data_IF_682332211543
#
_entry.id   IF_682332211543
#
_cell.length_a   1.000
_cell.length_b   1.000
_cell.length_c   1.000
_cell.angle_alpha   90.00
_cell.angle_beta   90.00
_cell.angle_gamma   90.00
#
_symmetry.space_group_name_H-M   'P 1'
#
loop_
_entity.id
_entity.type
_entity.pdbx_description
1 polymer ?
#
# COMPACT_ATOMS: atom_id res chain seq x y z
N UNK A 1 -27.83 35.68 -27.88
CA UNK A 1 -27.42 34.60 -26.89
C UNK A 1 -27.34 34.74 -25.78
N UNK A 2 -28.04 33.92 -25.02
CA UNK A 2 -27.93 34.64 -23.22
C UNK A 2 -26.93 34.34 -22.76
N UNK A 3 -26.42 35.06 -21.63
CA UNK A 3 -25.27 34.84 -21.34
C UNK A 3 -24.79 33.71 -20.40
N UNK A 4 -25.46 32.88 -19.92
CA UNK A 4 -25.57 31.17 -20.10
C UNK A 4 -25.09 30.94 -20.84
N UNK A 5 -25.25 30.62 -22.19
CA UNK A 5 -24.53 30.07 -23.19
C UNK A 5 -23.46 30.30 -23.54
N UNK A 6 -22.50 31.29 -23.68
CA UNK A 6 -21.80 31.68 -23.87
C UNK A 6 -20.37 31.34 -22.52
N UNK A 7 -21.25 31.45 -21.10
CA UNK A 7 -20.77 30.81 -20.30
C UNK A 7 -20.35 29.13 -20.20
N UNK A 8 -21.02 28.44 -20.97
CA UNK A 8 -21.46 27.07 -21.32
C UNK A 8 -20.17 26.85 -22.72
N UNK A 9 -20.13 27.56 -23.81
CA UNK A 9 -19.03 27.96 -24.68
C UNK A 9 -17.80 27.97 -24.15
N UNK A 10 -17.70 28.85 -23.15
CA UNK A 10 -16.26 29.30 -22.58
C UNK A 10 -15.81 28.40 -21.98
N UNK A 11 -16.16 27.74 -21.10
CA UNK A 11 -16.15 26.83 -20.49
C UNK A 11 -15.76 25.35 -20.95
N UNK A 12 -16.42 24.97 -22.43
CA UNK A 12 -15.98 23.64 -23.04
C UNK A 12 -14.97 24.06 -24.00
N UNK A 13 -14.88 25.95 -24.83
CA UNK A 13 -13.43 25.60 -25.16
C UNK A 13 -12.57 25.71 -24.38
N UNK A 14 -12.51 25.84 -22.87
CA UNK A 14 -11.28 25.88 -21.67
C UNK A 14 -10.81 24.41 -21.87
N UNK A 15 -12.51 23.39 -21.73
CA UNK A 15 -11.92 22.20 -21.41
C UNK A 15 -11.06 21.47 -22.74
N UNK A 16 -11.81 21.86 -23.94
CA UNK A 16 -10.80 21.22 -24.96
C UNK A 16 -9.71 21.65 -26.06
N UNK A 17 -9.35 23.46 -25.51
CA UNK A 17 -7.95 23.67 -25.37
C UNK A 17 -6.88 23.38 -25.06
N UNK A 18 -7.06 23.09 -23.87
CA UNK A 18 -5.86 22.97 -22.63
C UNK A 18 -6.07 24.35 -22.38
N UNK A 19 -6.41 25.42 -22.64
CA UNK A 19 -6.53 26.78 -22.31
C UNK A 19 -7.49 26.97 -20.56
N UNK A 20 -7.60 25.87 -19.77
CA UNK A 20 -7.79 25.77 -18.69
C UNK A 20 -6.73 25.51 -17.49
N UNK A 21 -5.13 25.20 -18.04
CA UNK A 21 -4.01 25.13 -17.60
C UNK A 21 -3.49 26.08 -16.20
N UNK A 22 -4.38 26.34 -15.76
CA UNK A 22 -3.88 27.66 -14.36
C UNK A 22 -3.49 27.10 -13.30
N UNK A 23 -2.53 27.53 -13.54
CA UNK A 23 -1.87 26.61 -12.04
C UNK A 23 -2.30 27.75 -10.69
N UNK A 24 -3.77 27.58 -10.49
CA UNK A 24 -4.33 28.29 -9.05
C UNK A 24 -4.02 27.65 -7.49
N UNK A 25 -3.29 28.29 -6.43
CA UNK A 25 -3.02 27.59 -5.30
C UNK A 25 -3.89 27.57 -4.17
N UNK A 26 -4.57 26.41 -4.17
CA UNK A 26 -5.79 25.99 -3.10
C UNK A 26 -5.20 26.03 -2.06
N UNK A 27 -4.27 25.80 -1.78
CA UNK A 27 -3.73 25.66 -0.07
C UNK A 27 -3.43 27.07 0.50
N UNK A 28 -3.95 27.41 1.08
CA UNK A 28 -3.28 28.31 2.04
C UNK A 28 -1.79 28.59 2.30
N UNK A 29 -1.42 26.92 2.73
CA UNK A 29 -0.03 26.95 3.31
C UNK A 29 0.65 25.64 3.23
N UNK A 30 1.66 25.40 2.63
CA UNK A 30 2.28 24.28 2.08
C UNK A 30 2.58 22.97 3.44
N UNK A 31 1.73 22.88 4.08
CA UNK A 31 1.37 21.93 5.30
C UNK A 31 0.78 21.10 5.67
N UNK A 32 0.67 20.13 6.61
CA UNK A 32 -0.34 19.73 6.95
C UNK A 32 -1.52 20.04 7.24
N UNK A 33 -1.90 21.11 8.49
CA UNK A 33 -2.48 22.09 8.76
C UNK A 33 -3.21 22.93 7.52
N UNK A 34 -2.47 23.76 6.18
CA UNK A 34 -2.92 23.46 5.51
C UNK A 34 -3.90 22.66 4.53
N UNK A 35 -3.21 21.45 4.54
CA UNK A 35 -4.09 20.28 3.67
C UNK A 35 -5.62 19.99 4.65
N UNK A 36 -5.08 20.10 6.09
CA UNK A 36 -6.56 19.55 6.65
C UNK A 36 -7.73 21.02 7.06
N UNK A 37 -7.16 21.89 6.33
CA UNK A 37 -8.30 23.07 6.28
C UNK A 37 -8.93 22.64 4.70
N UNK A 38 -8.24 22.99 4.07
CA UNK A 38 -8.60 22.48 2.46
C UNK A 38 -9.31 20.94 2.83
N UNK A 39 -9.38 19.89 3.02
CA UNK A 39 -10.37 19.03 3.12
C UNK A 39 -11.73 19.64 4.06
N UNK A 40 -11.06 20.21 5.23
CA UNK A 40 -12.68 20.88 5.63
C UNK A 40 -13.43 22.15 4.81
N UNK A 41 -12.94 22.38 3.57
CA UNK A 41 -13.87 23.31 3.10
C UNK A 41 -14.64 22.57 2.03
N UNK A 42 -15.60 23.42 1.44
CA UNK A 42 -16.46 22.55 0.45
C UNK A 42 -15.96 22.59 -1.06
N UNK A 43 -14.89 22.71 -1.07
CA UNK A 43 -14.10 23.00 -2.01
C UNK A 43 -13.61 21.45 -2.70
N UNK A 44 -13.09 20.32 -1.43
CA UNK A 44 -12.70 19.21 -1.39
C UNK A 44 -13.30 18.25 -0.81
N UNK A 45 -14.20 17.44 -1.98
CA UNK A 45 -15.52 16.62 -2.14
C UNK A 45 -14.93 15.14 -2.36
N UNK A 46 -13.76 14.85 -3.22
CA UNK A 46 -13.62 13.67 -3.85
C UNK A 46 -11.61 13.67 -3.67
N UNK A 47 -11.26 12.31 -2.98
CA UNK A 47 -10.10 12.19 -2.42
C UNK A 47 -9.93 10.94 -2.69
N UNK A 48 -8.74 11.15 -3.93
CA UNK A 48 -8.31 9.75 -4.66
C UNK A 48 -6.74 10.09 -3.35
N UNK A 49 -6.77 8.26 -3.06
CA UNK A 49 -5.70 7.62 -2.29
C UNK A 49 -4.99 6.80 -3.25
N UNK A 50 -3.49 7.07 -3.17
CA UNK A 50 -2.62 6.55 -4.05
C UNK A 50 -1.56 5.66 -2.72
N UNK A 51 -1.84 4.13 -2.75
CA UNK A 51 -1.15 3.19 -1.91
C UNK A 51 0.04 2.83 -2.18
N UNK A 52 0.92 2.52 -1.66
CA UNK A 52 2.09 1.50 -1.51
C UNK A 52 2.43 0.84 -0.39
N UNK A 53 3.36 -0.31 -0.76
CA UNK A 53 3.66 -1.04 0.45
C UNK A 53 4.17 -0.82 2.26
N UNK A 54 4.68 0.58 2.18
CA UNK A 54 4.97 1.69 2.89
C UNK A 54 3.62 1.79 4.32
N UNK A 55 2.70 1.78 3.44
CA UNK A 55 0.83 1.27 4.47
C UNK A 55 1.07 0.56 5.51
N UNK A 56 1.48 -0.98 4.79
CA UNK A 56 1.04 -2.19 5.29
C UNK A 56 3.04 -2.78 6.55
N UNK A 57 3.79 -1.93 6.62
CA UNK A 57 5.11 -1.97 6.87
C UNK A 57 4.27 -2.37 8.74
N UNK A 58 4.06 -1.97 9.00
CA UNK A 58 3.28 -1.39 10.42
C UNK A 58 2.34 -2.93 10.81
N UNK A 59 1.66 -3.28 10.00
CA UNK A 59 1.07 -4.83 9.96
C UNK A 59 1.90 -5.93 9.97
N UNK A 60 3.12 -5.68 9.89
CA UNK A 60 4.15 -6.76 10.05
C UNK A 60 4.30 -7.20 8.85
N UNK A 61 3.92 -6.89 7.19
CA UNK A 61 4.19 -7.42 5.88
C UNK A 61 5.12 -6.24 5.28
N UNK A 62 6.43 -7.48 5.14
CA UNK A 62 7.68 -6.43 4.54
C UNK A 62 7.74 -5.37 3.33
N UNK A 63 8.27 -4.14 3.25
CA UNK A 63 8.07 -3.76 1.70
C UNK A 63 8.77 -4.46 0.68
N UNK A 64 8.79 -4.41 -0.39
CA UNK A 64 9.91 -5.13 -1.25
C UNK A 64 11.37 -4.58 -1.32
N UNK A 65 11.53 -3.09 -1.24
CA UNK A 65 12.73 -2.07 -1.51
C UNK A 65 13.66 -1.75 -0.20
N UNK A 66 13.08 -1.94 1.23
CA UNK A 66 13.84 -1.29 2.09
C UNK A 66 14.98 -2.30 2.04
N UNK A 67 16.01 -1.53 2.53
CA UNK A 67 17.46 -2.18 2.98
C UNK A 67 17.31 -2.92 4.14
N UNK A 68 17.93 -4.64 4.27
CA UNK A 68 17.85 -5.40 5.67
C UNK A 68 16.74 -5.72 5.60
N UNK A 69 15.64 -5.32 5.63
CA UNK A 69 14.08 -5.63 5.90
C UNK A 69 13.41 -6.20 4.66
N UNK A 70 13.49 -5.49 3.83
CA UNK A 70 12.64 -5.52 2.32
C UNK A 70 12.82 -7.39 2.15
N UNK A 71 11.46 -7.63 0.88
CA UNK A 71 11.52 -8.55 0.82
C UNK A 71 12.85 -9.59 0.04
N UNK A 72 12.87 -8.38 -0.71
CA UNK A 72 14.33 -9.10 -1.97
C UNK A 72 15.71 -9.08 -1.05
N UNK A 73 15.79 -8.70 0.17
CA UNK A 73 17.26 -9.18 0.93
C UNK A 73 17.25 -10.67 1.40
N UNK A 74 16.09 -10.96 1.27
CA UNK A 74 15.34 -12.43 2.15
C UNK A 74 15.42 -13.16 1.04
N UNK A 75 15.68 -13.67 -0.20
CA UNK A 75 15.14 -14.07 -1.01
C UNK A 75 16.14 -15.32 -1.44
N UNK A 76 17.43 -15.34 -0.89
CA UNK A 76 18.80 -16.23 -1.44
C UNK A 76 18.16 -17.10 -1.47
N UNK A 77 17.42 -18.31 -0.22
CA UNK A 77 16.71 -19.47 0.28
C UNK A 77 16.27 -20.20 -1.84
N UNK A 78 15.90 -18.83 -2.28
CA UNK A 78 15.10 -19.62 -3.34
C UNK A 78 15.97 -19.65 -5.02
N UNK A 79 17.19 -19.64 -4.30
CA UNK A 79 18.10 -19.83 -5.43
C UNK A 79 17.82 -19.14 -6.77
N UNK A 80 17.03 -17.97 -6.76
CA UNK A 80 16.86 -17.05 -8.03
C UNK A 80 17.73 -16.69 -8.56
N UNK A 81 17.30 -16.25 -9.78
CA UNK A 81 18.55 -15.38 -11.10
C UNK A 81 18.92 -14.04 -10.75
N UNK A 82 18.05 -13.64 -10.20
CA UNK A 82 17.77 -12.24 -9.60
C UNK A 82 16.75 -12.10 -8.93
N UNK A 83 16.78 -11.39 -7.72
CA UNK A 83 15.26 -11.37 -6.67
C UNK A 83 14.20 -10.90 -7.46
N UNK A 84 14.16 -10.19 -8.39
CA UNK A 84 12.95 -9.56 -8.67
C UNK A 84 11.86 -11.12 -9.68
N UNK A 85 12.76 -12.07 -10.43
CA UNK A 85 12.26 -13.35 -10.94
C UNK A 85 11.32 -14.25 -10.48
N UNK A 86 11.08 -13.93 -8.97
CA UNK A 86 9.75 -14.66 -8.22
C UNK A 86 8.86 -13.90 -8.87
N UNK A 87 8.79 -13.03 -8.99
CA UNK A 87 7.42 -11.68 -9.53
C UNK A 87 7.49 -11.45 -11.11
N UNK A 88 8.29 -12.16 -12.16
CA UNK A 88 8.11 -12.49 -13.81
C UNK A 88 7.05 -13.43 -13.56
N UNK A 89 6.55 -12.95 -14.87
CA UNK A 89 5.21 -13.96 -15.36
C UNK A 89 6.39 -15.35 -16.10
N UNK A 90 7.15 -14.80 -16.69
CA UNK A 90 8.12 -15.81 -17.70
C UNK A 90 8.83 -16.54 -16.62
N UNK A 91 9.06 -16.43 -15.65
CA UNK A 91 9.56 -17.65 -14.33
C UNK A 91 9.17 -18.56 -13.90
N UNK A 92 7.70 -17.07 -13.22
CA UNK A 92 6.50 -18.21 -12.70
C UNK A 92 5.95 -19.11 -13.03
N UNK A 93 5.67 -18.87 -14.57
CA UNK A 93 5.55 -20.32 -15.53
C UNK A 93 5.92 -21.91 -15.61
N UNK A 94 6.89 -21.13 -15.69
CA UNK A 94 8.90 -22.55 -15.57
C UNK A 94 8.65 -23.08 -14.40
N UNK A 95 8.75 -22.09 -12.96
CA UNK A 95 9.08 -22.58 -11.80
C UNK A 95 8.59 -21.78 -10.79
N UNK A 96 7.07 -21.88 -10.67
CA UNK A 96 5.89 -21.65 -9.44
C UNK A 96 6.17 -21.72 -8.75
N UNK A 97 7.12 -22.46 -7.93
CA UNK A 97 7.46 -23.22 -6.25
C UNK A 97 7.94 -22.36 -5.68
N UNK A 98 8.88 -21.70 -5.94
CA UNK A 98 9.62 -20.49 -4.92
C UNK A 98 8.52 -19.26 -4.73
N UNK A 99 7.39 -18.74 -5.57
CA UNK A 99 6.44 -17.91 -5.82
C UNK A 99 5.65 -18.76 -4.16
N UNK A 100 4.92 -19.73 -4.77
CA UNK A 100 4.16 -20.37 -3.59
C UNK A 100 4.54 -20.92 -1.72
N UNK A 101 6.04 -20.79 -2.24
CA UNK A 101 6.56 -20.64 -0.83
C UNK A 101 6.81 -19.83 -0.35
N UNK A 102 6.94 -18.51 -1.04
CA UNK A 102 6.94 -17.42 -0.38
C UNK A 102 5.90 -16.87 0.16
N UNK A 103 4.46 -16.96 -0.93
CA UNK A 103 2.99 -16.90 -0.72
C UNK A 103 2.68 -17.41 0.84
N UNK A 104 3.37 -18.38 1.12
CA UNK A 104 3.07 -19.25 2.16
C UNK A 104 3.50 -18.48 3.35
N UNK A 105 4.65 -18.13 3.39
CA UNK A 105 5.38 -17.13 4.60
C UNK A 105 5.11 -15.88 4.97
N UNK A 106 4.35 -15.12 3.37
CA UNK A 106 3.64 -13.79 3.37
C UNK A 106 2.10 -14.31 3.58
N UNK A 107 1.38 -15.30 4.01
CA UNK A 107 -0.29 -15.37 4.03
C UNK A 107 -1.00 -14.51 4.74
N UNK A 108 -1.96 -13.53 4.29
CA UNK A 108 -2.94 -13.29 4.93
C UNK A 108 -3.96 -13.71 6.02
N UNK A 109 -3.77 -13.91 7.72
CA UNK A 109 -4.27 -14.40 8.29
C UNK A 109 -3.28 -13.66 9.74
N UNK A 110 -2.60 -13.37 9.62
CA UNK A 110 -1.77 -12.99 10.84
C UNK A 110 -2.08 -11.97 11.13
N UNK A 111 -2.45 -10.95 9.44
CA UNK A 111 -2.07 -9.53 9.61
C UNK A 111 -3.26 -9.25 10.27
N UNK A 112 -3.44 -7.86 10.67
CA UNK A 112 -4.62 -6.59 10.63
C UNK A 112 -4.15 -5.02 9.99
N UNK A 113 -5.34 -4.83 9.31
CA UNK A 113 -5.38 -3.79 8.87
C UNK A 113 -4.23 -2.49 9.92
N UNK A 114 -3.78 -1.68 9.22
CA UNK A 114 -3.28 -0.46 9.72
C UNK A 114 -3.88 0.95 9.87
N UNK A 115 -3.50 1.46 10.87
CA UNK A 115 -3.86 3.15 11.20
C UNK A 115 -4.26 3.69 9.63
N UNK A 116 -3.59 3.18 8.96
CA UNK A 116 -3.53 4.32 7.72
C UNK A 116 -4.78 3.80 7.20
N UNK A 117 -4.78 2.15 6.58
CA UNK A 117 -5.85 1.63 6.33
C UNK A 117 -7.24 2.01 6.76
N UNK A 118 -7.03 1.89 7.78
CA UNK A 118 -8.54 2.93 8.71
C UNK A 118 -8.90 4.13 8.10
N UNK A 119 -7.88 5.36 8.52
CA UNK A 119 -8.15 6.74 7.96
C UNK A 119 -8.61 6.45 6.39
N UNK A 120 -8.07 5.82 5.64
CA UNK A 120 -9.31 5.60 4.31
C UNK A 120 -10.54 4.87 4.43
N UNK A 121 -10.70 4.47 5.22
CA UNK A 121 -12.15 3.77 5.87
C UNK A 121 -12.98 4.96 6.22
N UNK A 122 -12.41 5.70 7.23
CA UNK A 122 -12.79 7.18 7.65
C UNK A 122 -13.35 7.66 6.25
N UNK A 123 -12.19 8.16 5.22
CA UNK A 123 -12.76 8.77 4.31
C UNK A 123 -13.77 8.70 3.69
N UNK A 124 -14.37 7.18 3.11
CA UNK A 124 -15.15 6.44 2.94
C UNK A 124 -16.51 7.06 3.31
N UNK A 125 -16.71 6.49 4.69
CA UNK A 125 -17.93 6.12 5.71
C UNK A 125 -17.92 8.05 5.89
N UNK A 126 -16.98 9.20 5.48
CA UNK A 126 -17.67 10.29 5.48
C UNK A 126 -17.73 11.23 3.82
N UNK A 127 -17.97 10.10 2.88
CA UNK A 127 -18.19 10.30 1.52
C UNK A 127 -17.05 11.36 0.90
N UNK A 128 -16.17 11.11 1.19
CA UNK A 128 -14.94 12.07 0.75
C UNK A 128 -13.98 11.03 -0.10
N UNK A 129 -13.80 9.78 -0.07
CA UNK A 129 -13.32 9.01 -1.06
C UNK A 129 -14.06 8.52 -2.30
N UNK A 130 -13.51 9.41 -3.10
CA UNK A 130 -13.53 9.10 -4.61
C UNK A 130 -12.72 7.36 -4.95
N UNK A 131 -11.79 7.18 -4.69
CA UNK A 131 -11.06 6.14 -4.95
C UNK A 131 -9.96 5.74 -4.05
N UNK A 132 -9.56 4.66 -3.96
CA UNK A 132 -8.15 3.78 -3.23
C UNK A 132 -7.49 3.31 -4.53
N UNK A 133 -6.80 3.71 -4.74
CA UNK A 133 -5.80 2.80 -5.66
C UNK A 133 -4.13 2.20 -5.12
N UNK A 134 -4.30 0.81 -5.14
CA UNK A 134 -3.29 0.51 -4.27
C UNK A 134 -2.34 -0.49 -5.15
N UNK A 135 -1.00 -0.27 -4.78
CA UNK A 135 0.03 -1.56 -5.31
C UNK A 135 -0.09 -2.57 -4.51
N UNK A 136 -0.59 -2.38 -3.37
CA UNK A 136 -0.53 -3.83 -2.44
C UNK A 136 -1.46 -5.14 -3.12
N UNK A 137 -1.25 -6.05 -2.83
CA UNK A 137 -1.76 -7.39 -2.96
C UNK A 137 -1.95 -7.92 -1.68
N UNK A 138 -2.08 -7.55 -0.76
CA UNK A 138 -1.95 -8.02 0.96
C UNK A 138 -3.94 -7.91 1.53
N UNK A 139 -4.65 -7.62 0.47
CA UNK A 139 -5.89 -7.47 0.84
C UNK A 139 -5.99 -6.41 2.55
N UNK A 140 -5.29 -5.77 2.67
CA UNK A 140 -5.92 -5.18 4.12
C UNK A 140 -6.89 -4.26 3.72
N UNK A 141 -7.07 -3.38 2.63
CA UNK A 141 -7.87 -2.51 2.39
C UNK A 141 -8.90 -3.00 2.62
N UNK A 142 -9.37 -4.27 1.71
CA UNK A 142 -11.06 -4.81 2.43
C UNK A 142 -11.17 -5.35 3.07
N UNK A 143 -10.39 -5.80 4.35
CA UNK A 143 -10.41 -5.90 5.67
C UNK A 143 -10.63 -5.01 6.35
N UNK A 144 -10.02 -3.58 6.24
CA UNK A 144 -10.38 -2.36 6.98
C UNK A 144 -12.10 -1.97 6.01
N UNK A 145 -12.62 -2.92 5.26
CA UNK A 145 -14.07 -2.28 5.29
C UNK A 145 -14.04 -1.25 3.29
N UNK A 146 -13.15 -1.00 2.98
CA UNK A 146 -12.85 -0.98 1.44
C UNK A 146 -14.03 -1.78 0.67
N UNK A 147 -14.49 -1.54 -0.16
CA UNK A 147 -15.88 -2.26 -1.14
C UNK A 147 -14.91 -2.42 -2.68
N UNK A 148 -15.72 -3.22 -3.18
CA UNK A 148 -14.93 -3.25 -4.66
C UNK A 148 -14.76 -2.27 -5.42
N UNK A 149 -15.98 -1.38 -5.35
CA UNK A 149 -16.05 0.07 -5.99
C UNK A 149 -14.81 1.04 -5.38
N UNK A 150 -14.94 1.17 -4.21
CA UNK A 150 -13.87 1.90 -3.46
C UNK A 150 -12.44 1.62 -3.64
N UNK A 151 -12.08 0.52 -4.54
CA UNK A 151 -10.53 0.02 -4.84
C UNK A 151 -10.57 -0.18 -6.58
N UNK A 152 -9.30 0.19 -6.60
CA UNK A 152 -8.57 0.13 -7.79
C UNK A 152 -6.65 -1.32 -6.98
N UNK A 153 -7.12 -2.36 -7.67
CA UNK A 153 -6.26 -3.08 -6.94
C UNK A 153 -5.47 -3.45 -8.07
N UNK A 154 -4.24 -2.03 -8.52
CA UNK A 154 -3.50 -2.12 -9.47
C UNK A 154 -2.51 -2.97 -10.19
N UNK A 155 -2.22 -4.05 -8.87
CA UNK A 155 -1.08 -5.15 -8.88
C UNK A 155 -1.75 -6.05 -8.76
N UNK A 156 -2.99 -6.21 -8.79
CA UNK A 156 -4.12 -7.16 -8.82
C UNK A 156 -4.41 -7.88 -7.10
N UNK A 157 -4.58 -8.42 -7.01
CA UNK A 157 -5.45 -9.07 -5.94
C UNK A 157 -5.45 -10.86 -5.72
N UNK A 158 -4.92 -10.96 -4.15
CA UNK A 158 -4.84 -12.85 -3.79
C UNK A 158 -6.58 -13.11 -3.94
N UNK A 159 -7.53 -11.95 -3.87
CA UNK A 159 -9.17 -12.90 -3.67
C UNK A 159 -9.33 -13.45 -4.43
N UNK A 160 -9.31 -13.22 -5.27
CA UNK A 160 -9.79 -14.54 -6.45
C UNK A 160 -7.84 -14.65 -7.33
N UNK A 161 -8.27 -16.18 -7.84
CA UNK A 161 -7.35 -16.49 -8.45
C UNK A 161 -7.83 -17.21 -9.78
N UNK A 162 -7.38 -17.18 -11.14
CA UNK A 162 -7.52 -17.86 -12.45
C UNK A 162 -6.36 -19.27 -12.98
N UNK A 163 -7.42 -20.35 -13.41
CA UNK A 163 -6.36 -20.69 -14.40
C UNK A 163 -6.05 -20.26 -15.58
N UNK A 164 -4.31 -20.28 -15.85
CA UNK A 164 -3.57 -19.79 -16.70
C UNK A 164 -4.63 -20.34 -17.77
N UNK A 165 -4.61 -21.21 -18.22
CA UNK A 165 -5.43 -21.17 -19.52
C UNK A 165 -6.23 -21.07 -20.07
N UNK A 166 -5.91 -20.02 -21.35
CA UNK A 166 -6.98 -19.22 -22.08
C UNK A 166 -8.25 -19.81 -22.41
N UNK A 167 -8.08 -21.17 -22.77
CA UNK A 167 -9.50 -21.65 -22.82
C UNK A 167 -10.29 -21.92 -22.01
N UNK A 168 -10.09 -22.16 -20.81
CA UNK A 168 -10.44 -22.44 -19.58
C UNK A 168 -10.93 -20.99 -18.51
N UNK A 169 -9.91 -20.86 -17.93
CA UNK A 169 -9.91 -19.49 -17.39
C UNK A 169 -11.25 -19.70 -15.67
N UNK A 170 -10.95 -20.70 -15.27
CA UNK A 170 -11.99 -20.99 -14.23
C UNK A 170 -10.95 -20.48 -13.08
N UNK A 171 -12.22 -19.84 -12.48
CA UNK A 171 -12.18 -18.60 -11.49
C UNK A 171 -12.17 -19.68 -9.94
N UNK A 172 -11.22 -19.06 -8.84
CA UNK A 172 -10.80 -19.61 -7.80
C UNK A 172 -11.13 -18.87 -6.90
N UNK A 173 -11.76 -18.93 -5.85
CA UNK A 173 -11.89 -18.19 -4.38
C UNK A 173 -10.24 -18.33 -3.67
N UNK A 174 -9.74 -17.16 -2.57
CA UNK A 174 -8.73 -16.93 -1.84
C UNK A 174 -8.97 -18.45 -0.99
N UNK A 175 -9.75 -19.07 -0.61
CA UNK A 175 -9.98 -20.17 0.32
C UNK A 175 -9.50 -21.31 -0.08
N UNK A 176 -9.76 -21.54 -1.22
CA UNK A 176 -9.49 -23.09 -2.46
C UNK A 176 -7.67 -22.84 -2.67
N UNK A 177 -7.05 -21.56 -3.00
CA UNK A 177 -5.98 -21.02 -3.20
C UNK A 177 -5.09 -21.41 -1.63
N UNK A 178 -6.14 -20.65 -0.23
CA UNK A 178 -5.28 -21.25 0.72
C UNK A 178 -4.83 -22.52 0.92
N UNK A 179 -5.70 -23.49 0.35
CA UNK A 179 -5.74 -24.79 0.95
C UNK A 179 -4.56 -25.47 0.47
N UNK A 180 -4.40 -25.05 -1.25
CA UNK A 180 -3.08 -25.16 -1.84
C UNK A 180 -2.00 -24.80 -1.23
N UNK A 181 -1.85 -23.44 -0.93
CA UNK A 181 -0.53 -22.91 -0.73
C UNK A 181 -0.11 -24.07 0.56
N UNK A 182 -1.11 -23.69 1.70
CA UNK A 182 -0.61 -24.50 3.12
C UNK A 182 -0.53 -26.12 2.96
N UNK A 183 -1.00 -26.54 1.94
CA UNK A 183 -0.77 -28.23 1.83
C UNK A 183 0.92 -28.57 0.86
N UNK A 184 1.43 -27.50 0.75
CA UNK A 184 2.35 -27.11 -0.30
C UNK A 184 2.13 -27.91 -1.40
N UNK A 185 0.88 -27.90 -1.93
CA UNK A 185 0.67 -28.21 -3.24
C UNK A 185 0.36 -27.44 -4.40
N UNK A 186 1.24 -27.40 -5.50
CA UNK A 186 1.45 -26.20 -7.16
C UNK A 186 0.10 -26.48 -6.92
N UNK A 187 -1.04 -25.48 -7.08
CA UNK A 187 -2.01 -24.94 -7.49
C UNK A 187 -2.44 -25.57 -8.88
N UNK A 188 -3.68 -26.63 -8.95
CA UNK A 188 -3.84 -27.07 -10.47
C UNK A 188 -5.16 -26.72 -10.81
N UNK A 189 -5.52 -26.33 -11.89
CA UNK A 189 -7.41 -26.46 -12.77
C UNK A 189 -7.71 -27.90 -12.42
N UNK A 190 -8.81 -27.42 -11.28
CA UNK A 190 -9.48 -29.09 -11.34
C UNK A 190 -10.16 -29.61 -12.93
N UNK A 191 -10.57 -28.85 -13.88
CA UNK A 191 -11.14 -29.06 -14.80
C UNK A 191 -9.88 -29.34 -16.07
N UNK A 192 -8.81 -28.56 -16.11
CA UNK A 192 -8.23 -29.02 -17.27
C UNK A 192 -6.05 -28.91 -16.90
N UNK A 193 -6.15 -29.18 -15.58
CA UNK A 193 -4.41 -29.41 -15.07
C UNK A 193 -3.34 -28.10 -15.43
N UNK A 194 -3.69 -27.30 -15.38
CA UNK A 194 -3.19 -26.33 -15.90
C UNK A 194 -3.02 -25.69 -14.18
N UNK A 195 -2.30 -24.68 -14.66
CA UNK A 195 -1.34 -23.76 -13.23
C UNK A 195 -2.65 -22.49 -12.64
N UNK A 196 -3.11 -22.81 -11.94
CA UNK A 196 -3.87 -21.96 -11.47
C UNK A 196 -2.83 -20.66 -10.51
N UNK A 197 -3.04 -19.34 -10.93
CA UNK A 197 -1.87 -18.15 -10.21
C UNK A 197 -3.31 -17.15 -9.78
N UNK A 198 -2.99 -16.77 -8.59
CA UNK A 198 -3.74 -15.66 -7.56
C UNK A 198 -3.60 -14.24 -8.84
N UNK A 199 -4.84 -13.98 -9.07
CA UNK A 199 -4.96 -12.26 -9.54
C UNK A 199 -4.09 -11.09 -9.55
N UNK A 200 -2.88 -11.61 -9.16
CA UNK A 200 -1.96 -10.32 -8.72
C UNK A 200 -1.18 -10.18 -9.77
N UNK A 201 -0.66 -8.64 -10.65
CA UNK A 201 0.00 -8.87 -11.99
C UNK A 201 1.34 -8.80 -11.52
N UNK A 202 1.93 -9.78 -12.04
CA UNK A 202 3.38 -10.36 -12.29
C UNK A 202 4.05 -9.10 -13.27
N UNK A 203 5.86 -9.02 -12.82
CA UNK A 203 5.98 -8.33 -13.82
C UNK A 203 6.04 -8.86 -15.31
N UNK A 204 6.25 -8.01 -16.49
CA UNK A 204 5.57 -8.33 -17.64
C UNK A 204 4.37 -8.52 -18.31
N UNK A 205 3.11 -8.10 -17.70
CA UNK A 205 2.10 -8.23 -17.48
C UNK A 205 1.23 -7.35 -17.44
N UNK A 206 -0.24 -7.32 -18.08
CA UNK A 206 -0.84 -6.02 -18.32
C UNK A 206 -1.13 -5.80 -17.24
N UNK A 207 -1.20 -4.52 -16.51
CA UNK A 207 -2.53 -4.13 -15.57
C UNK A 207 -3.78 -4.48 -15.70
N UNK A 208 -4.67 -4.45 -14.84
CA UNK A 208 -5.85 -4.51 -15.07
C UNK A 208 -7.00 -3.50 -15.58
N UNK A 209 -7.74 -3.85 -16.53
CA UNK A 209 -8.95 -3.20 -17.42
C UNK A 209 -9.01 -1.77 -16.94
N UNK A 210 -9.78 -2.11 -15.25
CA UNK A 210 -10.31 -1.37 -14.28
C UNK A 210 -9.54 -0.48 -13.98
N UNK A 211 -7.56 -0.58 -13.84
CA UNK A 211 -7.00 0.74 -13.56
C UNK A 211 -7.37 1.93 -14.61
N UNK A 212 -7.36 1.41 -16.13
CA UNK A 212 -7.10 2.19 -17.59
C UNK A 212 -8.47 3.17 -17.05
N UNK A 213 -9.75 2.51 -16.90
CA UNK A 213 -10.83 2.84 -16.98
C UNK A 213 -11.48 3.96 -15.92
N UNK A 214 -10.83 3.68 -14.65
CA UNK A 214 -11.53 4.38 -13.28
C UNK A 214 -10.15 5.46 -13.47
N UNK A 215 -8.98 4.98 -13.78
CA UNK A 215 -8.10 6.41 -14.44
C UNK A 215 -8.53 7.38 -15.29
N UNK A 216 -9.09 7.53 -16.08
CA UNK A 216 -9.51 8.03 -17.36
C UNK A 216 -11.02 9.05 -16.52
N UNK A 217 -11.61 8.18 -15.91
CA UNK A 217 -13.20 9.32 -15.16
C UNK A 217 -12.57 10.06 -13.54
N UNK A 218 -11.56 9.15 -12.71
CA UNK A 218 -11.71 9.65 -12.01
C UNK A 218 -10.81 10.88 -11.42
N UNK A 219 -9.56 10.98 -12.56
CA UNK A 219 -8.75 12.06 -12.23
C UNK A 219 -9.53 13.24 -12.90
N UNK A 220 -10.25 13.46 -13.62
CA UNK A 220 -11.04 14.52 -13.88
C UNK A 220 -11.77 15.37 -13.13
N UNK A 221 -12.36 14.54 -11.78
CA UNK A 221 -12.77 14.74 -10.68
C UNK A 221 -12.27 15.36 -9.38
N UNK A 222 -11.01 14.92 -9.31
CA UNK A 222 -10.36 14.76 -7.87
C UNK A 222 -10.28 15.92 -7.17
N UNK A 223 -10.37 16.22 -6.02
CA UNK A 223 -10.02 17.76 -5.47
C UNK A 223 -8.63 17.45 -4.66
N UNK A 224 -8.42 16.54 -4.36
CA UNK A 224 -7.08 15.99 -3.53
C UNK A 224 -6.91 14.84 -3.80
N UNK A 225 -5.00 14.85 -4.18
CA UNK A 225 -4.24 13.36 -3.70
C UNK A 225 -4.01 12.88 -2.76
N UNK A 226 -4.33 12.29 -1.97
CA UNK A 226 -3.34 11.68 -0.97
C UNK A 226 -2.47 10.89 -0.77
N UNK A 227 -1.13 10.45 -0.74
CA UNK A 227 0.21 9.84 -1.31
C UNK A 227 0.98 9.10 -0.41
N UNK A 228 0.60 7.80 0.61
CA UNK A 228 0.90 7.14 1.37
C UNK A 228 1.73 5.79 0.91
N UNK A 229 3.02 6.11 1.95
CA UNK A 229 3.55 4.77 1.66
C UNK A 229 4.02 4.24 0.32
N UNK A 230 4.79 4.64 -0.54
CA UNK A 230 5.13 4.36 -1.67
C UNK A 230 6.43 5.73 -2.19
N UNK A 231 7.13 4.96 -2.98
CA UNK A 231 8.43 5.45 -3.57
C UNK A 231 8.23 5.80 -5.04
N UNK A 232 6.83 5.68 -5.36
CA UNK A 232 6.55 5.74 -7.08
C UNK A 232 7.59 5.57 -8.22
N UNK A 233 8.22 4.23 -7.54
CA UNK A 233 9.03 3.49 -9.47
C UNK A 233 8.41 2.91 -9.63
N UNK A 234 7.63 2.56 -9.75
CA UNK A 234 6.54 1.18 -10.63
C UNK A 234 5.86 2.11 -11.53
N UNK A 235 6.26 1.71 -12.55
CA UNK A 235 5.31 2.28 -13.83
C UNK A 235 3.99 1.12 -14.45
N UNK A 236 2.96 1.81 -14.61
CA UNK A 236 2.32 2.96 -14.82
C UNK A 236 1.59 3.54 -13.86
N UNK A 237 1.78 2.88 -12.52
CA UNK A 237 0.89 3.62 -11.17
C UNK A 237 1.57 5.06 -10.89
N UNK A 238 3.14 5.06 -10.99
CA UNK A 238 4.12 6.22 -10.67
C UNK A 238 3.25 7.81 -11.52
N UNK A 239 2.91 6.99 -12.48
CA UNK A 239 2.35 8.39 -13.51
C UNK A 239 1.27 9.22 -13.13
N UNK A 240 0.73 8.35 -12.10
CA UNK A 240 -1.30 8.34 -11.59
C UNK A 240 -1.05 10.28 -10.69
N UNK A 241 0.18 10.54 -10.01
CA UNK A 241 0.23 11.80 -10.21
C UNK A 241 -0.01 12.98 -11.14
N UNK A 242 0.68 12.59 -12.09
CA UNK A 242 0.54 13.74 -13.05
C UNK A 242 -0.74 13.81 -14.16
N UNK A 243 -2.02 12.66 -13.50
CA UNK A 243 -2.88 12.86 -14.11
C UNK A 243 -3.90 13.83 -13.22
N UNK A 244 -3.86 14.09 -12.41
CA UNK A 244 -4.79 14.84 -11.44
C UNK A 244 -4.65 16.64 -12.09
N UNK A 245 -5.62 17.43 -12.37
CA UNK A 245 -5.84 18.79 -12.89
C UNK A 245 -4.16 19.41 -11.92
N UNK A 246 -4.10 20.04 -12.44
CA UNK A 246 -2.74 21.60 -12.14
C UNK A 246 -3.11 21.84 -11.03
N UNK A 247 -4.23 22.19 -10.71
CA UNK A 247 -4.71 23.44 -9.34
C UNK A 247 -5.17 21.85 -8.19
N UNK A 248 -4.97 20.69 -8.54
CA UNK A 248 -5.33 19.77 -7.24
C UNK A 248 -4.46 19.98 -6.18
N UNK A 249 -4.26 20.03 -4.77
CA UNK A 249 -4.08 19.38 -3.93
C UNK A 249 -2.95 18.46 -4.13
N UNK A 250 -1.54 17.56 -3.38
CA UNK A 250 -0.92 16.49 -3.20
C UNK A 250 -0.16 16.15 -2.19
N UNK A 251 -0.65 15.50 -1.35
CA UNK A 251 0.04 15.18 0.39
C UNK A 251 0.57 14.16 0.23
N UNK A 252 2.02 13.85 0.41
CA UNK A 252 2.72 12.78 0.41
C UNK A 252 2.55 12.23 1.66
N UNK A 253 2.31 11.71 2.42
CA UNK A 253 2.71 10.73 4.16
C UNK A 253 3.87 9.51 3.74
N UNK A 254 4.98 9.86 3.94
CA UNK A 254 5.63 8.84 3.53
C UNK A 254 7.01 8.94 4.23
N UNK A 255 7.80 7.66 4.37
CA UNK A 255 9.30 7.98 5.31
C UNK A 255 10.06 9.28 4.55
N UNK A 256 10.49 9.06 3.13
CA UNK A 256 11.23 9.80 2.33
C UNK A 256 10.56 10.80 1.21
N UNK A 257 11.04 11.45 1.05
CA UNK A 257 10.01 12.28 -0.18
C UNK A 257 10.40 11.15 -1.13
N UNK A 258 8.68 11.15 -2.54
CA UNK A 258 9.05 10.73 -3.95
C UNK A 258 8.49 11.24 -4.50
N UNK A 259 8.45 10.74 -5.89
CA UNK A 259 7.94 11.29 -7.34
C UNK A 259 8.28 12.74 -7.84
N UNK A 260 9.30 13.51 -6.88
CA UNK A 260 9.89 14.95 -7.61
C UNK A 260 10.62 14.51 -8.87
N UNK A 261 10.45 15.17 -9.92
CA UNK A 261 10.54 15.41 -11.36
C UNK A 261 12.40 15.14 -10.71
N UNK A 262 12.59 13.95 -11.72
CA UNK A 262 14.14 14.35 -12.17
C UNK A 262 14.19 15.66 -12.88
N UNK A 263 15.22 16.42 -13.05
CA UNK A 263 15.61 17.90 -13.67
C UNK A 263 15.99 17.61 -15.01
N UNK A 264 16.83 16.34 -15.15
CA UNK A 264 17.78 16.23 -16.44
C UNK A 264 15.77 15.19 -17.97
N UNK A 265 15.42 13.79 -17.02
CA UNK A 265 14.38 13.62 -17.26
C UNK A 265 12.86 14.43 -17.57
N UNK A 266 12.88 15.89 -16.37
CA UNK A 266 11.92 16.55 -16.96
C UNK A 266 12.45 17.62 -18.28
N UNK A 267 13.19 17.48 -18.52
CA UNK A 267 13.77 18.60 -19.08
C UNK A 267 13.71 17.93 -20.99
N UNK A 268 14.34 16.93 -20.91
CA UNK A 268 14.35 15.94 -22.05
C UNK A 268 13.08 15.77 -22.49
N UNK A 269 12.33 15.22 -21.76
CA UNK A 269 10.91 14.38 -22.18
C UNK A 269 9.55 15.37 -22.27
N UNK A 270 10.08 16.93 -21.51
CA UNK A 270 8.74 17.93 -21.14
C UNK A 270 7.27 17.06 -20.32
N UNK A 271 7.75 16.13 -19.50
CA UNK A 271 7.22 15.42 -18.58
C UNK A 271 7.27 15.80 -17.36
N UNK A 272 6.95 17.47 -17.20
CA UNK A 272 6.67 18.12 -15.79
C UNK A 272 5.70 18.08 -15.02
N UNK A 273 5.47 16.57 -14.54
CA UNK A 273 4.15 15.73 -13.77
C UNK A 273 4.26 15.76 -12.48
N UNK A 274 5.69 15.51 -11.97
CA UNK A 274 6.23 15.24 -10.81
C UNK A 274 6.12 16.08 -10.00
N UNK A 275 6.08 16.07 -8.58
CA UNK A 275 6.45 16.59 -7.13
C UNK A 275 7.13 17.51 -6.62
N UNK A 276 6.71 18.83 -6.96
CA UNK A 276 7.69 19.98 -6.08
C UNK A 276 7.01 20.62 -5.09
N UNK A 277 8.24 20.21 -3.95
CA UNK A 277 7.65 20.30 -2.80
C UNK A 277 8.44 22.24 -2.19
N UNK A 278 9.85 21.93 -2.52
CA UNK A 278 10.59 22.94 -1.82
C UNK A 278 11.03 23.78 -3.12
N UNK A 279 10.95 24.02 -4.44
CA UNK A 279 11.26 24.93 -5.03
C UNK A 279 10.41 26.26 -4.69
N UNK A 280 10.95 27.41 -5.21
CA UNK A 280 9.79 28.47 -5.17
C UNK A 280 9.23 28.79 -6.05
N UNK A 281 8.59 27.70 -7.06
CA UNK A 281 7.42 27.44 -7.74
C UNK A 281 6.56 26.51 -7.15
N UNK A 282 7.03 25.96 -6.11
CA UNK A 282 6.11 24.78 -5.41
C UNK A 282 4.62 25.92 -4.85
N UNK A 283 3.45 24.91 -4.77
CA UNK A 283 2.32 25.70 -5.01
C UNK A 283 0.97 24.92 -4.45
N UNK A 284 1.42 23.56 -4.48
CA UNK A 284 0.14 22.89 -4.04
C UNK A 284 0.63 21.14 -3.49
N UNK A 285 2.18 21.22 -3.61
CA UNK A 285 2.60 20.01 -3.34
C UNK A 285 3.30 19.92 -1.80
N UNK A 286 2.85 18.84 -0.87
CA UNK A 286 2.57 18.87 0.69
C UNK A 286 3.45 17.49 0.65
N UNK A 287 5.01 17.11 1.48
CA UNK A 287 5.52 16.28 2.26
C UNK A 287 5.64 16.41 3.79
N UNK A 288 5.04 15.20 4.38
CA UNK A 288 4.84 14.68 5.34
C UNK A 288 5.75 13.50 6.10
N UNK A 289 6.97 13.81 6.55
CA UNK A 289 7.95 13.26 6.07
C UNK A 289 7.83 11.59 8.07
N UNK A 290 7.48 10.65 7.81
CA UNK A 290 7.51 9.91 8.56
C UNK A 290 6.74 8.75 8.20
N UNK A 291 5.90 8.02 9.59
CA UNK A 291 5.73 6.71 8.90
C UNK A 291 3.65 6.78 9.01
N UNK A 292 3.27 5.74 8.01
CA UNK A 292 2.01 6.13 7.63
C UNK A 292 0.61 6.58 8.52
N UNK A 293 0.96 5.34 9.75
CA UNK A 293 0.51 6.00 10.99
C UNK A 293 0.34 7.11 11.35
N UNK A 294 1.66 7.62 11.81
CA UNK A 294 1.64 9.06 12.40
C UNK A 294 0.92 10.02 11.58
N UNK A 295 1.60 10.11 10.45
CA UNK A 295 0.70 10.94 9.80
C UNK A 295 -0.78 11.27 9.30
N UNK A 296 -1.28 10.18 9.09
CA UNK A 296 -3.21 10.07 9.09
C UNK A 296 -3.03 10.45 11.15
N UNK A 297 -2.47 9.89 11.94
CA UNK A 297 -3.12 10.04 12.90
C UNK A 297 -2.94 11.41 13.17
N UNK A 298 -2.26 12.35 12.75
CA UNK A 298 -1.55 13.69 12.64
C UNK A 298 -2.78 14.25 11.46
N UNK A 299 -2.96 13.84 10.52
CA UNK A 299 -4.29 14.79 9.85
C UNK A 299 -5.44 14.39 10.45
N UNK A 300 -5.76 13.09 10.93
CA UNK A 300 -6.86 12.86 11.39
C UNK A 300 -7.15 13.80 12.78
N UNK A 301 -6.08 14.07 13.78
CA UNK A 301 -6.28 15.04 14.79
C UNK A 301 -6.72 16.52 14.68
N UNK A 302 -6.02 17.12 13.49
CA UNK A 302 -6.34 18.47 12.83
C UNK A 302 -7.76 18.26 12.05
N UNK A 303 -8.23 17.09 11.57
CA UNK A 303 -9.70 17.05 11.51
C UNK A 303 -10.16 16.66 11.85
N UNK A 304 -10.38 16.45 13.66
CA UNK A 304 -10.94 16.36 14.57
C UNK A 304 -11.54 14.88 14.39
N UNK A 305 -11.01 13.61 14.06
CA UNK A 305 -11.66 12.36 13.78
C UNK A 305 -10.51 11.29 14.38
N UNK A 306 -9.38 11.96 15.46
CA UNK A 306 -8.22 11.11 15.47
C UNK A 306 -9.20 9.91 16.58
N UNK A 307 -9.97 10.64 17.47
CA UNK A 307 -10.96 9.61 18.50
C UNK A 307 -11.73 9.10 17.97
N UNK A 308 -11.91 9.30 16.82
CA UNK A 308 -13.43 7.96 15.89
C UNK A 308 -12.06 6.91 15.53
N UNK A 309 -10.98 7.42 14.79
CA UNK A 309 -9.98 6.37 13.95
C UNK A 309 -9.54 5.73 15.02
N UNK A 310 -8.64 6.15 16.52
CA UNK A 310 -8.48 5.20 17.49
C UNK A 310 -9.40 4.35 17.85
N UNK A 311 -10.89 4.57 17.88
CA UNK A 311 -11.82 3.73 18.39
C UNK A 311 -12.14 2.61 17.75
N UNK A 312 -12.25 3.26 16.20
CA UNK A 312 -12.47 2.41 15.34
C UNK A 312 -11.80 1.12 14.83
N UNK A 313 -10.04 1.21 15.15
CA UNK A 313 -8.92 0.99 15.37
C UNK A 313 -8.83 -0.45 16.28
N UNK A 314 -9.12 0.21 17.05
CA UNK A 314 -9.23 -0.64 18.59
C UNK A 314 -10.11 -1.38 18.37
N UNK A 315 -11.24 -1.44 17.70
CA UNK A 315 -12.71 -2.27 17.74
C UNK A 315 -12.25 -3.55 16.32
N UNK A 316 -11.68 -2.55 15.49
CA UNK A 316 -11.82 -3.75 14.34
C UNK A 316 -10.86 -4.86 14.32
N UNK A 317 -9.63 -4.60 15.51
CA UNK A 317 -8.58 -5.10 15.66
C UNK A 317 -9.01 -5.97 16.98
N UNK A 318 -9.76 -5.92 17.84
CA UNK A 318 -10.48 -6.75 18.60
C UNK A 318 -11.27 -7.65 17.97
N UNK A 319 -12.02 -7.31 16.77
CA UNK A 319 -12.97 -8.55 16.15
C UNK A 319 -12.42 -9.13 15.23
N UNK A 320 -10.72 -8.43 14.76
CA UNK A 320 -10.10 -9.72 13.87
C UNK A 320 -9.54 -11.12 14.84
N UNK A 321 -9.05 -10.49 16.29
CA UNK A 321 -8.59 -11.06 17.45
C UNK A 321 -9.54 -12.33 17.40
N UNK A 322 -10.78 -11.99 18.22
CA UNK A 322 -11.90 -12.60 18.56
C UNK A 322 -12.09 -13.68 17.15
N UNK A 323 -12.11 -13.01 15.89
CA UNK A 323 -12.23 -14.27 14.72
C UNK A 323 -10.92 -15.12 14.45
N UNK A 324 -9.84 -14.81 14.66
CA UNK A 324 -8.53 -15.85 14.54
C UNK A 324 -8.73 -16.62 15.60
N UNK A 325 -9.18 -16.74 16.78
CA UNK A 325 -9.15 -17.80 17.97
C UNK A 325 -8.25 -17.37 18.88
N UNK A 326 -7.04 -16.28 18.84
CA UNK A 326 -6.16 -15.64 19.71
C UNK A 326 -6.84 -14.69 21.05
N UNK A 327 -6.82 -15.85 21.80
CA UNK A 327 -7.47 -15.06 23.03
C UNK A 327 -6.48 -14.15 23.81
N UNK A 328 -7.08 -12.74 23.72
CA UNK A 328 -6.30 -12.08 24.53
C UNK A 328 -5.29 -11.70 25.66
N UNK A 329 -4.11 -11.60 25.81
CA UNK A 329 -3.71 -12.20 27.06
C UNK A 329 -3.75 -11.67 28.39
N UNK A 330 -4.88 -12.23 29.16
CA UNK A 330 -5.47 -12.24 30.49
C UNK A 330 -4.30 -11.48 31.33
N UNK A 331 -4.90 -10.56 31.72
CA UNK A 331 -3.89 -9.75 32.94
C UNK A 331 -4.07 -10.14 34.35
N UNK A 332 -4.85 -11.65 34.47
CA UNK A 332 -5.12 -11.95 36.21
C UNK A 332 -4.05 -13.16 35.89
N UNK A 333 -2.79 -13.34 35.38
CA UNK A 333 -2.02 -14.59 35.89
C UNK A 333 -0.79 -13.71 36.50
N UNK A 334 -1.17 -13.70 38.50
CA UNK A 334 0.25 -13.43 39.10
C UNK A 334 1.39 -14.33 39.07
N UNK A 335 2.77 -13.40 38.66
CA UNK A 335 3.83 -14.24 38.46
C UNK A 335 4.03 -14.90 39.44
N UNK A 336 4.45 -16.01 39.37
CA UNK A 336 5.01 -17.13 40.28
C UNK A 336 6.69 -16.64 40.04
N UNK A 337 7.98 -16.68 41.39
CA UNK A 337 9.01 -16.26 41.27
C UNK A 337 9.60 -17.48 40.58
N UNK A 338 9.95 -16.46 39.78
CA UNK A 338 12.03 -17.42 39.26
C UNK A 338 12.78 -17.59 40.93
N UNK A 339 12.77 -18.91 40.93
CA UNK A 339 13.97 -19.60 41.57
C UNK A 339 15.42 -18.97 41.23
N UNK A 340 15.91 -18.62 42.06
CA UNK A 340 17.58 -17.96 41.84
C UNK A 340 18.51 -18.93 41.25
N UNK A 341 19.28 -18.59 40.42
CA UNK A 341 20.50 -19.48 40.15
C UNK A 341 21.46 -19.88 41.45
N UNK A 342 21.92 -21.31 41.20
CA UNK A 342 22.82 -21.93 42.47
C UNK A 342 24.48 -21.54 42.37
N UNK A 343 24.80 -21.19 43.25
CA UNK A 343 26.27 -20.33 43.52
C UNK A 343 27.65 -21.17 42.86
N UNK A 344 28.17 -20.41 42.51
CA UNK A 344 29.54 -20.91 41.65
C UNK A 344 30.09 -21.54 42.64
N UNK A 345 31.00 -22.89 42.69
CA UNK A 345 32.05 -23.22 43.66
C UNK A 345 33.64 -23.24 42.47
N UNK A 346 34.17 -22.60 43.94
CA UNK A 346 35.58 -21.74 43.65
C UNK A 346 36.15 -23.60 44.80
N UNK A 347 37.61 -23.72 44.38
CA UNK A 347 38.32 -24.77 44.78
C UNK A 347 38.81 -25.92 45.24
N UNK A 348 39.79 -26.40 44.25
CA UNK A 348 40.98 -26.40 44.94
C UNK A 348 41.94 -27.12 43.82
N UNK A 349 42.94 -26.61 44.40
CA UNK A 349 44.44 -26.47 43.57
C UNK A 349 45.20 -27.81 44.49
N UNK A 350 45.84 -28.27 43.91
CA UNK A 350 46.71 -29.40 44.82
C UNK A 350 47.70 -30.32 43.75
N UNK A 351 49.27 -29.66 44.62
CA UNK A 351 49.68 -29.68 43.82
C UNK A 351 50.65 -31.12 44.51
N UNK A 352 50.98 -31.68 43.48
CA UNK A 352 52.55 -32.77 43.92
C UNK A 352 53.05 -33.50 42.89
N UNK A 353 53.95 -33.19 42.23
CA UNK A 353 55.69 -33.44 42.41
C UNK A 353 55.49 -35.36 42.34
N UNK A 354 56.33 -35.64 41.09
CA UNK A 354 57.78 -36.16 40.24
C UNK A 354 57.46 -37.82 40.75
N UNK A 355 57.90 -38.55 39.95
CA UNK A 355 58.95 -39.23 39.19
C UNK A 355 59.11 -41.05 39.78
N UNK A 356 59.76 -41.71 39.27
CA UNK A 356 60.91 -41.91 37.87
C UNK A 356 60.80 -43.25 37.26
N UNK A 357 60.69 -43.28 36.03
CA UNK A 357 61.89 -43.89 35.31
C UNK A 357 61.68 -43.45 33.78
#
# INVERSE_FOLDING_TARGET
MAEPDLDFLRNLFSQTLSLGSQKERLLDELTLEGVARYMQSERCRRVICLVGAGISTSAGIPDFRSPSTGLYDNLEKYHLPYPEAIFEISYFKKHPEPFFALAKELYPGQFKPTICHYFMRLLKDKGLLLRCYTQNIDTLERIAGLEQEDLVEAHGTFYTSHCVSASCRHEYPLSWMKEKIFSEVTPKCEDCQSLVKPDIVFFGESLPARFFSCMQSDFLKVDLLLIMGTSLQVQPFASLISKAPLSTPRLLINKEKAGQSDPFLGMILGLGGGMDFDSKKAYRDVAWLGDCDQGCLALAELLGWKKELEDLVRREHASIDAQSGVEAPNPSTSASPRKSPPPAKDEARTTEREKPQ
#
